data_IF_959806212025
#
_entry.id   IF_959806212025
#
_cell.length_a   1.000
_cell.length_b   1.000
_cell.length_c   1.000
_cell.angle_alpha   90.00
_cell.angle_beta   90.00
_cell.angle_gamma   90.00
#
_symmetry.space_group_name_H-M   'P 1'
#
loop_
_entity.id
_entity.type
_entity.pdbx_description
1 polymer ?
#
# COMPACT_ATOMS: atom_id res chain seq x y z
N UNK A 1 15.75 4.84 -27.90
CA UNK A 1 16.17 3.41 -27.00
C UNK A 1 14.90 3.05 -26.46
N UNK A 2 14.05 2.77 -26.62
CA UNK A 2 12.52 2.07 -26.02
C UNK A 2 12.91 1.07 -25.54
N UNK A 3 12.44 1.34 -23.96
CA UNK A 3 12.52 0.11 -23.28
C UNK A 3 11.43 -0.88 -23.34
N UNK A 4 11.40 -1.96 -23.67
CA UNK A 4 10.33 -2.86 -24.37
C UNK A 4 8.96 -2.90 -23.21
N UNK A 5 8.39 -2.82 -23.44
CA UNK A 5 7.04 -2.60 -22.86
C UNK A 5 6.57 -4.39 -22.01
N UNK A 6 7.12 -4.40 -20.88
CA UNK A 6 6.74 -5.60 -20.22
C UNK A 6 5.36 -6.14 -20.67
N UNK A 7 5.36 -8.06 -20.75
CA UNK A 7 4.01 -8.22 -20.59
C UNK A 7 2.95 -7.95 -19.71
N UNK A 8 2.03 -8.40 -19.58
CA UNK A 8 0.75 -7.45 -18.61
C UNK A 8 0.93 -8.95 -17.96
N UNK A 9 1.00 -9.01 -16.41
CA UNK A 9 0.46 -9.72 -16.15
C UNK A 9 -0.70 -10.77 -16.24
N UNK A 10 -0.54 -11.98 -16.27
CA UNK A 10 -1.78 -12.94 -16.91
C UNK A 10 -3.18 -12.29 -16.12
N UNK A 11 -4.41 -12.47 -16.83
CA UNK A 11 -5.54 -11.83 -16.33
C UNK A 11 -5.79 -12.69 -15.07
N UNK A 12 -6.18 -12.43 -13.83
CA UNK A 12 -6.86 -13.30 -12.81
C UNK A 12 -5.81 -12.82 -11.47
N UNK A 13 -4.42 -11.79 -11.49
CA UNK A 13 -4.18 -11.87 -10.19
C UNK A 13 -5.13 -10.48 -9.85
N UNK A 14 -5.90 -10.46 -9.02
CA UNK A 14 -6.63 -9.02 -8.28
C UNK A 14 -5.15 -8.59 -7.79
N UNK A 15 -4.95 -7.18 -7.94
CA UNK A 15 -3.79 -6.40 -7.69
C UNK A 15 -4.52 -5.66 -6.49
N UNK A 16 -5.21 -5.89 -5.84
CA UNK A 16 -5.75 -5.82 -4.20
C UNK A 16 -4.21 -5.75 -3.42
N UNK A 17 -3.41 -4.12 -3.52
CA UNK A 17 -2.51 -3.98 -2.92
C UNK A 17 -3.31 -2.92 -1.88
N UNK A 18 -2.73 -3.04 -0.73
CA UNK A 18 -3.27 -2.07 0.31
C UNK A 18 -1.92 -0.83 0.01
N UNK A 19 -2.80 0.28 0.49
CA UNK A 19 -1.45 1.17 0.09
C UNK A 19 -0.14 1.48 0.63
N UNK A 20 0.75 1.30 -0.31
CA UNK A 20 2.43 1.06 0.23
C UNK A 20 2.65 -0.50 0.10
N UNK A 21 1.50 -1.23 -0.50
CA UNK A 21 2.09 -2.61 -0.76
C UNK A 21 2.66 -2.78 -1.58
N UNK A 22 4.01 -2.57 -2.19
CA UNK A 22 4.18 -2.62 -3.72
C UNK A 22 5.05 -4.20 -4.34
N UNK A 23 3.85 -4.82 -4.76
CA UNK A 23 4.79 -6.43 -5.26
C UNK A 23 5.55 -6.52 -6.54
N UNK A 24 5.26 -5.08 -6.95
CA UNK A 24 6.21 -4.79 -8.01
C UNK A 24 7.64 -4.14 -7.82
N UNK A 25 8.86 -4.91 -7.77
CA UNK A 25 10.22 -4.07 -7.42
C UNK A 25 10.50 -3.26 -9.14
N UNK A 26 10.04 -1.95 -8.48
CA UNK A 26 11.28 -1.61 -9.95
C UNK A 26 12.31 -0.78 -9.25
N UNK A 27 12.86 -0.21 -7.98
CA UNK A 27 13.41 0.25 -7.36
C UNK A 27 14.64 -1.32 -6.86
N UNK A 28 15.62 -1.06 -7.42
CA UNK A 28 16.72 -2.20 -6.79
C UNK A 28 17.89 -1.60 -5.81
N UNK A 29 17.89 -0.10 -5.80
CA UNK A 29 19.12 0.94 -5.02
C UNK A 29 18.20 0.43 -3.37
N UNK A 30 19.30 0.37 -2.63
CA UNK A 30 19.02 0.07 -1.45
C UNK A 30 18.65 1.10 -0.60
N UNK A 31 19.01 2.89 -0.99
CA UNK A 31 18.84 3.55 -0.46
C UNK A 31 16.81 4.01 -0.46
N UNK A 32 16.80 3.62 -1.40
CA UNK A 32 14.81 3.09 -2.31
C UNK A 32 14.57 2.78 -1.60
N UNK A 33 14.75 1.25 -1.36
CA UNK A 33 14.25 0.35 -0.16
C UNK A 33 13.69 1.04 0.94
N UNK A 34 14.84 1.43 1.57
CA UNK A 34 14.97 1.58 2.86
C UNK A 34 14.01 2.97 2.87
N UNK A 35 13.74 4.20 1.84
CA UNK A 35 12.42 4.70 1.69
C UNK A 35 11.08 4.11 1.94
N UNK A 36 11.12 3.31 0.87
CA UNK A 36 9.94 2.86 0.97
C UNK A 36 9.27 1.70 2.32
N UNK A 37 10.12 1.32 2.79
CA UNK A 37 10.20 0.69 4.30
C UNK A 37 10.08 1.63 5.37
N UNK A 38 10.32 2.58 5.53
CA UNK A 38 10.02 3.93 6.71
C UNK A 38 8.41 4.02 6.31
N UNK A 39 8.03 4.61 4.65
CA UNK A 39 6.92 5.03 4.53
C UNK A 39 6.10 3.69 5.08
N UNK A 40 6.35 2.39 4.97
CA UNK A 40 5.40 1.52 5.05
C UNK A 40 5.43 1.59 6.76
N UNK A 41 6.34 1.62 7.61
CA UNK A 41 6.55 1.66 8.97
C UNK A 41 5.58 2.71 9.34
N UNK A 42 5.52 3.93 9.04
CA UNK A 42 4.68 4.81 9.15
C UNK A 42 3.07 4.67 8.96
N UNK A 43 3.09 4.34 8.00
CA UNK A 43 1.17 3.74 7.94
C UNK A 43 1.12 2.77 8.67
N UNK A 44 1.55 1.86 9.50
CA UNK A 44 1.46 0.81 10.14
C UNK A 44 1.04 1.16 11.62
N UNK A 45 1.66 2.29 11.88
CA UNK A 45 1.67 3.32 12.66
C UNK A 45 0.43 4.09 13.26
N UNK A 46 0.17 4.63 11.62
CA UNK A 46 -1.84 4.97 11.61
C UNK A 46 -2.36 4.43 11.97
N UNK A 47 -2.18 3.50 10.93
CA UNK A 47 -3.64 1.99 11.08
C UNK A 47 -3.52 1.60 12.94
N UNK A 48 -2.27 2.00 13.54
CA UNK A 48 -2.95 1.28 14.98
C UNK A 48 -3.03 2.35 16.02
N UNK A 49 -2.97 3.67 15.64
CA UNK A 49 -2.94 4.82 16.15
C UNK A 49 -4.79 4.79 15.68
N UNK A 50 -5.68 4.74 14.96
CA UNK A 50 -6.79 4.30 14.44
C UNK A 50 -7.28 3.63 15.07
N UNK A 51 -6.78 2.12 15.44
CA UNK A 51 -7.36 1.41 15.54
C UNK A 51 -7.41 1.52 17.05
N UNK A 52 -6.53 1.92 17.99
CA UNK A 52 -6.54 2.25 19.64
C UNK A 52 -7.81 3.60 19.61
N UNK A 53 -8.08 4.36 18.25
CA UNK A 53 -8.91 5.32 18.94
C UNK A 53 -10.69 5.09 18.53
N UNK A 54 -10.24 3.92 17.32
CA UNK A 54 -12.03 3.31 17.35
C UNK A 54 -12.72 2.75 18.34
N UNK A 55 -12.09 1.73 18.94
CA UNK A 55 -12.36 0.87 20.66
C UNK A 55 -13.35 1.99 21.31
N UNK A 56 -13.01 2.84 21.37
CA UNK A 56 -14.08 3.90 22.20
C UNK A 56 -14.82 4.65 21.37
N UNK A 57 -15.42 4.10 19.93
CA UNK A 57 -16.16 4.74 19.01
C UNK A 57 -17.16 3.76 18.61
N UNK A 58 -18.07 4.32 18.99
CA UNK A 58 -19.67 3.72 18.56
C UNK A 58 -19.33 3.38 16.99
N UNK A 59 -18.91 4.80 16.55
CA UNK A 59 -18.94 4.66 14.89
C UNK A 59 -17.57 4.73 14.96
N UNK A 60 -17.12 4.01 13.93
CA UNK A 60 -15.81 4.25 13.44
C UNK A 60 -15.36 4.63 11.79
N UNK A 61 -14.58 5.60 11.86
CA UNK A 61 -13.91 6.42 11.07
C UNK A 61 -12.54 5.52 9.73
N UNK A 62 -13.22 4.62 9.05
CA UNK A 62 -12.31 3.37 8.31
C UNK A 62 -11.77 3.60 7.21
N UNK A 63 -12.56 4.22 6.72
CA UNK A 63 -11.86 4.96 5.28
C UNK A 63 -10.96 5.77 4.77
N UNK A 64 -10.33 6.18 5.94
CA UNK A 64 -8.78 6.77 6.01
C UNK A 64 -8.25 5.30 6.50
N UNK A 65 -7.97 4.48 6.75
CA UNK A 65 -7.35 3.36 7.18
C UNK A 65 -6.88 2.76 6.07
N UNK A 66 -5.30 2.71 6.76
CA UNK A 66 -4.12 2.87 5.34
C UNK A 66 -4.13 1.23 5.04
N UNK A 67 -4.81 0.30 5.78
CA UNK A 67 -5.13 -1.18 5.68
C UNK A 67 -6.09 -1.62 4.58
N UNK A 68 -7.08 -0.76 4.65
CA UNK A 68 -8.65 -0.63 3.54
C UNK A 68 -8.61 0.45 2.47
N UNK A 69 -7.47 1.27 2.09
CA UNK A 69 -6.88 1.70 0.75
C UNK A 69 -6.43 1.80 0.11
N UNK A 70 -7.09 0.97 -0.79
CA UNK A 70 -6.24 0.86 -2.12
C UNK A 70 -5.14 1.43 -2.53
N UNK A 71 -3.93 0.79 -3.04
CA UNK A 71 -2.70 1.98 -3.73
C UNK A 71 -2.84 2.58 -5.03
N UNK A 72 -4.25 1.86 -5.83
CA UNK A 72 -4.65 2.63 -6.89
C UNK A 72 -5.69 2.48 -7.36
N UNK A 73 -6.47 3.62 -8.17
CA UNK A 73 -8.08 3.10 -8.60
C UNK A 73 -7.64 2.49 -9.59
N UNK A 74 -8.90 1.34 -8.98
CA UNK A 74 -8.81 0.55 -9.66
C UNK A 74 -10.44 -0.12 -10.03
N UNK A 75 -11.68 0.57 -9.34
CA UNK A 75 -12.74 0.39 -9.35
C UNK A 75 -13.57 1.53 -10.06
#
# INVERSE_FOLDING_TARGET
>A
MEKPLRPDPPDGVSCQSKLGDYKQKYFTEEEVQIIIGKFQEELKKIDRVIQEYDENLVLKYEYMCPEKIENSVTI
#
